data_IF_259180472218
#
_entry.id   IF_259180472218
#
_cell.length_a   1.000
_cell.length_b   1.000
_cell.length_c   1.000
_cell.angle_alpha   90.00
_cell.angle_beta   90.00
_cell.angle_gamma   90.00
#
_symmetry.space_group_name_H-M   'P 1'
#
loop_
_entity.id
_entity.type
_entity.pdbx_description
1 polymer ?
#
# COMPACT_ATOMS: atom_id res chain seq x y z
N UNK A 1 -10.23 -3.26 39.90
CA UNK A 1 -9.08 -4.23 38.77
C UNK A 1 -9.84 -4.01 37.30
N UNK A 2 -9.32 -4.07 36.35
CA UNK A 2 -9.89 -3.86 35.03
C UNK A 2 -10.44 -4.87 34.37
N UNK A 3 -10.11 -5.96 35.17
CA UNK A 3 -10.77 -7.62 34.47
C UNK A 3 -12.25 -7.10 34.32
N UNK A 4 -13.00 -6.67 34.91
CA UNK A 4 -14.59 -6.74 34.59
C UNK A 4 -14.83 -5.13 33.73
N UNK A 5 -13.70 -4.62 32.99
CA UNK A 5 -14.28 -3.71 32.53
C UNK A 5 -13.88 -4.31 30.88
N UNK A 6 -13.45 -5.32 30.31
CA UNK A 6 -13.53 -5.50 29.24
C UNK A 6 -14.03 -7.24 28.81
N UNK A 7 -14.47 -7.57 27.49
CA UNK A 7 -14.65 -8.56 27.20
C UNK A 7 -13.28 -9.66 27.35
N UNK A 8 -13.83 -10.65 27.63
CA UNK A 8 -13.03 -12.19 27.93
C UNK A 8 -12.02 -12.43 26.90
N UNK A 9 -12.43 -12.08 25.78
CA UNK A 9 -11.91 -12.11 24.59
C UNK A 9 -10.81 -11.19 24.28
N UNK A 10 -10.91 -9.94 24.47
CA UNK A 10 -10.03 -9.33 24.58
C UNK A 10 -8.82 -9.32 25.85
N UNK A 11 -9.09 -9.93 27.11
CA UNK A 11 -8.41 -10.32 27.87
C UNK A 11 -7.13 -11.36 28.17
N UNK A 12 -8.08 -12.29 27.49
CA UNK A 12 -7.11 -13.20 26.74
C UNK A 12 -6.65 -13.49 25.55
N UNK A 13 -6.82 -12.34 24.44
CA UNK A 13 -6.19 -12.36 23.43
C UNK A 13 -4.60 -12.41 23.55
N UNK A 14 -4.13 -13.25 23.19
CA UNK A 14 -2.62 -13.22 23.10
C UNK A 14 -2.31 -12.20 21.92
N UNK A 15 -1.00 -11.71 22.25
CA UNK A 15 0.05 -10.26 22.13
C UNK A 15 0.25 -10.95 20.73
N UNK A 16 0.35 -9.99 19.63
CA UNK A 16 0.38 -10.23 18.07
C UNK A 16 0.75 -8.51 17.85
N UNK A 17 1.33 -8.57 16.61
CA UNK A 17 2.35 -7.58 15.90
C UNK A 17 0.91 -6.59 15.83
N UNK A 18 0.99 -5.26 14.95
CA UNK A 18 0.00 -4.65 14.61
C UNK A 18 0.45 -4.37 13.06
N UNK A 19 -0.02 -5.35 12.27
CA UNK A 19 -0.19 -5.30 11.13
C UNK A 19 -1.11 -4.59 10.39
N UNK A 20 -1.03 -3.46 9.76
CA UNK A 20 -2.08 -3.09 8.85
C UNK A 20 -2.38 -4.00 7.64
N UNK A 21 -3.72 -3.99 7.36
CA UNK A 21 -4.10 -4.74 6.06
C UNK A 21 -4.19 -4.20 4.80
N UNK A 22 -2.61 -3.36 4.77
CA UNK A 22 -2.48 -2.80 3.81
C UNK A 22 -2.56 -3.17 2.28
N UNK A 23 -2.54 -4.60 2.24
CA UNK A 23 -3.25 -5.38 0.77
C UNK A 23 -4.69 -5.48 0.41
N UNK A 24 -5.06 -5.55 1.97
CA UNK A 24 -7.07 -5.46 1.39
C UNK A 24 -7.47 -3.98 1.35
N UNK A 25 -6.58 -2.50 2.09
CA UNK A 25 -6.83 -1.84 1.21
C UNK A 25 -6.33 -0.92 0.19
N UNK A 26 -5.12 -1.36 -0.26
CA UNK A 26 -4.47 -1.28 -2.16
C UNK A 26 -5.26 -1.19 -2.61
N UNK A 27 -5.73 -3.00 -2.57
CA UNK A 27 -6.65 -3.79 -3.94
C UNK A 27 -8.26 -3.07 -3.64
N UNK A 28 -8.69 -2.56 -2.25
CA UNK A 28 -10.26 -2.49 -2.09
C UNK A 28 -10.50 -0.86 -1.91
N UNK A 29 -10.52 0.09 -1.05
CA UNK A 29 -11.00 1.15 -0.81
C UNK A 29 -9.40 2.23 -1.08
N UNK A 30 -8.47 1.73 -1.29
CA UNK A 30 -7.42 3.09 -1.59
C UNK A 30 -7.25 2.89 -3.13
N UNK A 31 -7.58 1.74 -3.97
CA UNK A 31 -7.40 1.14 -5.15
C UNK A 31 -7.81 2.55 -5.84
N UNK A 32 -8.80 3.08 -6.00
CA UNK A 32 -9.06 4.57 -6.83
C UNK A 32 -7.87 5.64 -6.70
N UNK A 33 -7.38 5.69 -5.39
CA UNK A 33 -6.07 6.61 -5.04
C UNK A 33 -4.67 6.23 -5.70
N UNK A 34 -5.05 4.87 -5.90
CA UNK A 34 -3.38 4.46 -6.01
C UNK A 34 -2.74 4.24 -7.38
N UNK A 35 -4.09 4.01 -8.36
CA UNK A 35 -4.04 3.24 -9.53
C UNK A 35 -3.61 4.42 -10.65
N UNK A 36 -4.47 5.40 -10.47
CA UNK A 36 -4.35 6.82 -11.31
C UNK A 36 -2.53 7.38 -11.08
N UNK A 37 -1.72 7.09 -10.06
CA UNK A 37 -0.79 7.44 -9.40
C UNK A 37 0.21 6.61 -10.02
N UNK A 38 0.15 5.69 -9.72
CA UNK A 38 0.98 4.04 -10.46
C UNK A 38 0.48 4.54 -12.03
N UNK A 39 -0.17 4.01 -12.70
CA UNK A 39 -0.49 4.54 -14.02
C UNK A 39 0.10 5.34 -14.66
N UNK A 40 -0.23 6.88 -14.23
CA UNK A 40 0.07 7.68 -14.96
C UNK A 40 1.76 8.30 -15.07
N UNK A 41 2.70 8.82 -16.03
CA UNK A 41 3.59 9.14 -16.01
C UNK A 41 3.88 10.00 -15.24
N UNK A 42 4.97 9.62 -14.58
CA UNK A 42 6.16 10.95 -13.94
C UNK A 42 7.39 11.89 -14.48
N UNK A 43 7.15 12.47 -15.19
CA UNK A 43 8.39 13.30 -15.41
C UNK A 43 9.79 13.29 -15.32
N UNK A 44 9.91 13.70 -13.24
CA UNK A 44 10.73 13.50 -12.54
C UNK A 44 11.55 11.86 -12.74
N UNK A 45 10.92 10.82 -13.12
CA UNK A 45 11.56 9.57 -13.00
C UNK A 45 11.73 9.19 -14.27
N UNK A 46 11.38 10.03 -15.40
CA UNK A 46 11.92 9.37 -16.97
C UNK A 46 13.52 8.81 -17.08
N UNK A 47 13.45 7.75 -17.80
CA UNK A 47 14.81 7.42 -17.43
C UNK A 47 15.80 6.90 -16.54
N UNK A 48 14.85 7.11 -15.12
CA UNK A 48 15.07 6.35 -13.81
C UNK A 48 14.27 5.26 -13.87
N UNK A 49 13.20 5.25 -13.78
CA UNK A 49 12.15 4.34 -13.60
C UNK A 49 11.39 4.04 -14.92
N UNK A 50 11.10 2.66 -15.42
CA UNK A 50 10.33 1.99 -16.05
C UNK A 50 9.00 2.15 -15.76
N UNK A 51 7.79 2.64 -16.64
CA UNK A 51 6.74 2.81 -16.59
C UNK A 51 6.07 1.62 -16.66
N UNK A 52 6.68 0.93 -17.92
CA UNK A 52 6.15 -0.44 -17.82
C UNK A 52 6.14 -1.63 -16.03
N UNK A 53 7.18 -1.62 -15.91
CA UNK A 53 7.63 -1.76 -14.61
C UNK A 53 6.84 -1.80 -13.49
N UNK A 54 6.44 -0.85 -13.99
CA UNK A 54 5.43 -0.05 -12.29
C UNK A 54 4.01 -1.15 -13.01
N UNK A 55 3.78 -0.87 -14.15
CA UNK A 55 2.74 -1.70 -14.41
C UNK A 55 2.78 -3.18 -13.95
N UNK A 56 3.64 -3.82 -14.58
CA UNK A 56 4.03 -5.01 -13.98
C UNK A 56 3.80 -5.08 -12.73
N UNK A 57 4.50 -4.53 -11.67
CA UNK A 57 4.54 -4.81 -10.15
C UNK A 57 2.84 -4.23 -9.55
N UNK A 58 2.38 -3.46 -10.47
CA UNK A 58 1.04 -3.15 -10.12
C UNK A 58 0.07 -4.45 -10.03
N UNK A 59 0.46 -4.84 -11.86
CA UNK A 59 -0.47 -5.83 -12.50
C UNK A 59 0.13 -7.44 -10.95
N UNK A 60 0.74 -7.70 -11.13
CA UNK A 60 1.14 -8.71 -9.99
C UNK A 60 1.38 -8.63 -8.48
N UNK A 61 1.05 -7.77 -8.08
CA UNK A 61 0.49 -7.37 -6.88
C UNK A 61 -0.76 -7.86 -7.07
N UNK A 62 -1.85 -7.05 -8.10
CA UNK A 62 -3.11 -7.06 -8.21
C UNK A 62 -3.73 -8.88 -8.39
N UNK A 63 -2.92 -9.35 -9.02
CA UNK A 63 -2.67 -10.90 -9.22
C UNK A 63 -2.02 -12.03 -7.88
N UNK A 64 -1.88 -11.07 -6.83
CA UNK A 64 -1.51 -11.69 -5.65
C UNK A 64 -0.05 -12.49 -5.94
N UNK A 65 0.40 -12.31 -6.64
CA UNK A 65 1.66 -12.79 -7.03
C UNK A 65 3.20 -12.42 -6.05
N UNK A 66 2.45 -11.36 -5.49
CA UNK A 66 3.76 -10.34 -4.99
C UNK A 66 2.99 -9.43 -3.62
N UNK A 67 4.15 -9.07 -2.37
CA UNK A 67 3.76 -8.69 -1.56
C UNK A 67 3.41 -7.06 -1.68
N UNK A 68 2.55 -6.45 -0.76
CA UNK A 68 1.77 -4.40 -0.79
C UNK A 68 3.41 -3.97 -0.99
N UNK A 69 4.15 -4.43 -0.19
CA UNK A 69 5.28 -3.64 -0.27
C UNK A 69 5.79 -2.61 -1.48
N UNK A 70 5.93 -3.57 -2.20
CA UNK A 70 6.55 -3.00 -3.74
C UNK A 70 5.69 -1.97 -4.34
N UNK A 71 4.37 -2.00 -4.48
CA UNK A 71 3.17 -1.30 -5.08
C UNK A 71 3.55 0.27 -4.28
N UNK A 72 3.57 -0.28 -2.84
CA UNK A 72 3.07 0.82 -2.19
C UNK A 72 4.28 1.71 -2.05
N UNK A 73 5.91 1.58 -1.81
CA UNK A 73 7.02 2.08 -2.58
C UNK A 73 6.48 3.29 -3.22
N UNK A 74 6.56 2.58 -4.48
CA UNK A 74 6.31 3.05 -5.64
C UNK A 74 5.51 4.48 -5.88
N UNK A 75 3.84 4.10 -5.57
CA UNK A 75 3.35 4.62 -4.99
C UNK A 75 3.42 6.10 -4.20
N UNK A 76 4.07 5.55 -2.58
CA UNK A 76 4.54 6.65 -1.80
C UNK A 76 5.80 7.50 -2.62
N UNK A 77 6.65 7.46 -3.60
CA UNK A 77 7.41 7.54 -4.43
C UNK A 77 6.81 8.98 -5.46
N UNK A 78 6.16 8.27 -6.04
CA UNK A 78 5.23 9.35 -6.96
C UNK A 78 4.39 10.29 -6.49
N UNK A 79 3.95 10.07 -5.92
CA UNK A 79 2.78 10.51 -4.94
C UNK A 79 3.43 11.58 -4.15
N UNK A 80 4.46 11.71 -3.74
CA UNK A 80 5.40 12.70 -3.12
C UNK A 80 6.20 13.54 -4.19
N UNK A 81 6.68 12.95 -5.21
CA UNK A 81 6.92 13.69 -5.98
C UNK A 81 5.99 14.72 -7.53
N UNK A 82 5.11 14.12 -7.31
CA UNK A 82 3.63 14.71 -7.86
C UNK A 82 2.88 16.01 -6.72
N UNK A 83 3.41 15.92 -5.41
CA UNK A 83 3.29 16.67 -4.32
C UNK A 83 4.44 18.42 -4.02
N UNK A 84 5.84 17.82 -4.27
CA UNK A 84 6.65 18.61 -3.80
C UNK A 84 7.35 19.38 -4.96
N UNK A 85 7.47 18.41 -6.18
CA UNK A 85 8.45 18.80 -7.46
C UNK A 85 7.11 19.02 -8.77
N UNK A 86 5.92 18.61 -8.87
CA UNK A 86 5.20 19.07 -10.03
C UNK A 86 4.78 20.64 -10.35
#
# INVERSE_FOLDING_TARGET
SMKSLLPESVQRRKKMGFTFPFELWMRGALRPEIEPVLLSKTEQLDGLVSQKAVEEVWNDFLARKISWSRPWALYVLKSWLNKNLS
#
